data_IF_393723635860
#
_entry.id   IF_393723635860
#
_cell.length_a   1.000
_cell.length_b   1.000
_cell.length_c   1.000
_cell.angle_alpha   90.00
_cell.angle_beta   90.00
_cell.angle_gamma   90.00
#
_symmetry.space_group_name_H-M   'P 1'
#
loop_
_entity.id
_entity.type
_entity.pdbx_description
1 polymer ?
#
# COMPACT_ATOMS: atom_id res chain seq x y z
N UNK A 1 6.62 0.60 48.30
CA UNK A 1 7.37 -0.51 47.09
C UNK A 1 7.37 0.88 46.10
N UNK A 2 8.43 0.80 45.50
CA UNK A 2 8.72 1.53 44.50
C UNK A 2 8.97 0.35 43.18
N UNK A 3 8.20 1.18 41.51
CA UNK A 3 8.24 0.57 40.84
C UNK A 3 9.02 1.11 39.51
N UNK A 4 9.38 0.63 38.61
CA UNK A 4 11.09 1.13 37.78
C UNK A 4 9.70 0.46 36.20
N UNK A 5 9.48 1.23 35.40
CA UNK A 5 9.09 0.56 34.10
C UNK A 5 10.11 1.14 33.10
N UNK A 6 10.93 0.84 32.38
CA UNK A 6 11.33 1.46 31.14
C UNK A 6 11.35 0.57 29.62
N UNK A 7 11.37 0.90 28.59
CA UNK A 7 11.40 0.40 27.37
C UNK A 7 12.73 0.25 27.20
N UNK A 8 13.41 -0.98 26.79
CA UNK A 8 14.49 -0.99 26.59
C UNK A 8 14.92 -1.33 24.77
N UNK A 9 15.88 -0.78 24.00
CA UNK A 9 15.84 -1.33 22.48
C UNK A 9 17.10 -2.52 22.45
N UNK A 10 17.11 -3.85 23.04
CA UNK A 10 17.84 -4.71 22.53
C UNK A 10 18.26 -4.81 21.36
N UNK A 11 18.94 -5.16 20.89
CA UNK A 11 19.27 -5.69 19.41
C UNK A 11 18.08 -6.68 19.00
N UNK A 12 17.70 -6.22 18.07
CA UNK A 12 16.20 -6.36 17.97
C UNK A 12 14.74 -5.71 17.05
N UNK A 13 14.32 -5.86 16.28
CA UNK A 13 13.49 -4.38 15.56
C UNK A 13 12.49 -4.74 16.32
N UNK A 14 11.67 -4.76 17.95
CA UNK A 14 10.78 -4.21 18.82
C UNK A 14 11.87 -4.29 20.21
N UNK A 15 10.97 -3.16 20.63
CA UNK A 15 11.74 -2.74 21.83
C UNK A 15 10.45 -3.88 23.17
N UNK A 16 11.30 -3.54 23.97
CA UNK A 16 10.75 -4.51 25.24
C UNK A 16 10.44 -3.48 26.44
N UNK A 17 9.32 -4.12 26.73
CA UNK A 17 8.41 -3.31 28.56
C UNK A 17 9.29 -4.43 29.45
N UNK A 18 10.09 -3.70 29.93
CA UNK A 18 11.15 -4.15 31.31
C UNK A 18 9.97 -3.24 32.23
N UNK A 19 10.01 -4.27 33.29
CA UNK A 19 9.47 -3.87 34.63
C UNK A 19 10.31 -4.05 36.23
N UNK A 20 10.80 -3.47 36.60
CA UNK A 20 11.47 -3.97 38.25
C UNK A 20 10.70 -3.32 39.43
N UNK A 21 10.43 -4.24 40.36
CA UNK A 21 10.11 -3.84 41.65
C UNK A 21 10.66 -4.24 42.96
N UNK A 22 10.59 -3.17 43.92
CA UNK A 22 11.32 -3.57 45.06
C UNK A 22 10.97 -2.49 45.93
N UNK A 23 11.40 -2.84 47.52
CA UNK A 23 11.40 -1.86 48.29
C UNK A 23 12.24 -0.14 47.99
N UNK A 24 11.28 0.84 49.38
CA UNK A 24 11.97 1.90 49.05
C UNK A 24 13.11 2.06 49.40
N UNK A 25 14.00 2.32 48.89
CA UNK A 25 15.67 2.35 49.01
C UNK A 25 16.76 1.28 49.12
N UNK A 26 15.88 0.45 48.65
CA UNK A 26 16.76 -0.54 47.52
C UNK A 26 17.22 -0.09 46.28
N UNK A 27 18.35 -0.75 45.75
CA UNK A 27 18.87 0.04 44.69
C UNK A 27 18.63 -0.80 43.32
N UNK A 28 17.92 0.12 42.27
CA UNK A 28 16.88 -0.02 40.99
C UNK A 28 18.05 -0.93 40.15
N UNK A 29 19.45 -1.15 40.16
CA UNK A 29 20.42 -1.96 39.76
C UNK A 29 19.61 -3.22 40.13
N UNK A 30 20.05 -3.59 41.35
CA UNK A 30 19.76 -5.04 42.03
C UNK A 30 18.39 -5.58 42.17
N UNK A 31 17.12 -4.92 41.42
CA UNK A 31 16.19 -5.00 41.71
C UNK A 31 15.70 -6.33 40.87
N UNK A 32 14.76 -7.48 40.15
CA UNK A 32 14.79 -8.43 39.29
C UNK A 32 14.20 -7.70 38.16
N UNK A 33 14.75 -7.35 37.00
CA UNK A 33 14.12 -7.32 35.89
C UNK A 33 12.98 -8.28 35.38
N UNK A 34 11.53 -7.84 34.79
CA UNK A 34 10.83 -8.95 34.38
C UNK A 34 10.41 -8.10 32.83
N UNK A 35 10.58 -8.76 32.01
CA UNK A 35 9.70 -8.68 30.26
C UNK A 35 8.55 -8.79 30.80
N UNK A 36 7.65 -7.92 30.73
CA UNK A 36 6.21 -7.86 30.79
C UNK A 36 5.70 -7.79 29.56
N UNK A 37 6.21 -7.35 28.47
CA UNK A 37 5.63 -7.04 26.89
C UNK A 37 6.80 -7.16 26.21
N UNK A 38 6.94 -7.69 24.99
CA UNK A 38 7.77 -7.25 23.55
C UNK A 38 7.07 -7.43 22.84
N UNK A 39 7.21 -6.42 21.74
CA UNK A 39 6.69 -5.77 20.78
C UNK A 39 6.29 -4.45 20.35
N UNK A 40 5.73 -4.24 19.50
CA UNK A 40 5.79 -3.16 18.57
C UNK A 40 5.89 -1.90 19.29
N UNK A 41 6.72 -0.37 19.18
CA UNK A 41 6.55 0.69 19.77
C UNK A 41 5.26 0.99 20.33
N UNK A 42 4.39 1.27 19.62
CA UNK A 42 2.99 1.90 20.16
C UNK A 42 2.15 0.79 20.74
N UNK A 43 2.41 -0.63 20.54
CA UNK A 43 2.13 -1.72 21.36
C UNK A 43 2.68 -1.93 22.92
N UNK A 44 4.12 -1.28 22.92
CA UNK A 44 4.72 -1.15 24.48
C UNK A 44 4.17 -0.47 24.99
N UNK A 45 3.98 1.18 24.21
CA UNK A 45 3.80 2.07 24.97
C UNK A 45 1.70 2.09 25.34
N UNK A 46 1.26 1.01 24.61
CA UNK A 46 -0.21 0.68 24.65
C UNK A 46 -0.40 0.14 26.35
N UNK A 47 0.60 -1.09 26.11
CA UNK A 47 0.92 -2.31 27.35
C UNK A 47 1.44 -1.00 28.60
N UNK A 48 2.58 0.04 28.33
CA UNK A 48 2.73 0.40 29.57
C UNK A 48 1.50 1.36 30.11
N UNK A 49 1.14 2.22 29.59
CA UNK A 49 -0.11 3.01 30.17
C UNK A 49 -1.19 2.11 30.87
N UNK A 50 -1.31 0.95 30.33
CA UNK A 50 -2.89 0.04 31.04
C UNK A 50 -2.03 -0.54 32.29
N UNK A 51 -0.43 -1.57 32.08
CA UNK A 51 0.28 -1.54 33.50
C UNK A 51 0.19 -0.32 34.52
N UNK A 52 0.51 1.02 34.31
CA UNK A 52 0.32 2.20 34.89
C UNK A 52 -0.81 2.37 35.39
N UNK A 53 -1.62 2.46 34.70
CA UNK A 53 -3.34 2.76 35.08
C UNK A 53 -3.99 1.55 36.07
N UNK A 54 -3.29 0.36 35.65
CA UNK A 54 -3.50 -0.98 36.47
C UNK A 54 -2.90 -0.22 38.09
N UNK A 55 -1.86 -0.08 37.81
CA UNK A 55 -0.93 0.17 39.20
C UNK A 55 -1.51 1.52 39.86
N UNK A 56 -1.99 2.43 39.27
CA UNK A 56 -2.69 3.63 40.14
C UNK A 56 -4.20 3.62 40.49
N UNK A 57 -4.74 2.35 39.78
CA UNK A 57 -6.11 2.12 40.69
C UNK A 57 -5.77 1.07 41.57
N UNK A 58 -4.59 0.91 41.88
CA UNK A 58 -4.29 -0.41 43.44
C UNK A 58 -3.24 1.10 44.29
N UNK A 59 -3.33 2.52 43.97
CA UNK A 59 -2.69 3.48 45.18
C UNK A 59 -1.94 4.01 44.89
N UNK A 60 -0.79 3.64 43.74
CA UNK A 60 0.23 3.70 43.31
C UNK A 60 -0.04 4.86 42.99
N UNK A 61 1.14 5.77 43.15
CA UNK A 61 1.62 7.20 42.53
C UNK A 61 3.42 6.93 41.18
N UNK A 62 2.91 7.39 40.14
CA UNK A 62 3.95 7.72 39.42
C UNK A 62 4.82 8.14 39.80
N UNK A 63 6.06 8.62 39.72
CA UNK A 63 6.77 9.36 40.41
C UNK A 63 7.86 9.97 39.04
N UNK A 64 7.64 9.72 37.88
CA UNK A 64 8.49 9.90 36.70
C UNK A 64 7.07 9.80 35.25
N UNK A 65 6.81 11.09 34.77
CA UNK A 65 5.66 11.18 34.16
C UNK A 65 6.73 11.02 32.20
N UNK A 66 7.83 10.70 32.13
CA UNK A 66 8.65 10.77 30.77
C UNK A 66 7.86 10.00 30.10
N UNK A 67 7.24 8.92 30.12
CA UNK A 67 6.49 9.00 29.07
C UNK A 67 5.08 9.67 28.68
N UNK A 68 4.42 10.22 29.15
CA UNK A 68 3.17 11.48 29.05
C UNK A 68 3.62 12.36 28.03
N UNK A 69 5.13 12.90 28.13
CA UNK A 69 5.36 14.15 26.90
C UNK A 69 5.94 13.43 25.28
N UNK A 70 5.62 12.01 25.45
CA UNK A 70 5.55 11.66 23.68
C UNK A 70 4.35 11.73 22.72
N UNK A 71 3.38 12.25 23.49
CA UNK A 71 2.41 12.15 23.01
C UNK A 71 2.62 13.62 21.58
N UNK A 72 2.62 13.38 20.57
CA UNK A 72 2.83 14.19 19.65
C UNK A 72 1.69 15.59 19.82
N UNK A 73 1.71 16.78 19.80
CA UNK A 73 0.67 17.71 20.42
C UNK A 73 0.41 17.89 18.87
N UNK A 74 -1.37 18.04 18.88
CA UNK A 74 -2.23 18.26 17.19
C UNK A 74 -3.01 19.45 17.76
N UNK A 75 -3.09 20.08 16.43
CA UNK A 75 -3.64 21.22 16.15
C UNK A 75 -4.89 20.49 15.34
N UNK A 76 -5.97 20.11 15.21
CA UNK A 76 -7.28 20.01 14.23
C UNK A 76 -6.94 20.71 13.44
N UNK A 77 -7.00 21.87 13.15
CA UNK A 77 -7.35 22.36 12.15
C UNK A 77 -6.14 22.33 11.10
N UNK A 78 -5.25 22.14 11.39
CA UNK A 78 -4.03 22.41 10.94
C UNK A 78 -3.73 20.45 10.31
N UNK A 79 -4.16 19.99 10.93
CA UNK A 79 -4.08 18.40 10.53
C UNK A 79 -5.58 18.36 9.31
N UNK A 80 -6.20 18.72 9.39
CA UNK A 80 -7.27 18.74 8.72
C UNK A 80 -6.65 19.29 7.08
N UNK A 81 -6.51 20.42 7.05
CA UNK A 81 -5.70 20.88 5.97
C UNK A 81 -4.59 20.26 5.24
N UNK A 82 -3.78 20.08 6.31
CA UNK A 82 -2.77 18.62 5.48
C UNK A 82 -3.52 17.67 5.17
N UNK A 83 -4.38 16.75 5.79
CA UNK A 83 -5.14 15.76 5.20
C UNK A 83 -5.73 15.81 4.24
N UNK A 84 -6.27 16.88 4.01
CA UNK A 84 -7.00 17.53 2.42
C UNK A 84 -6.20 17.54 1.29
N UNK A 85 -4.35 18.08 1.77
CA UNK A 85 -3.61 18.28 1.38
C UNK A 85 -1.95 18.01 1.52
N UNK A 86 -1.86 16.56 1.46
CA UNK A 86 -0.27 16.40 2.51
C UNK A 86 0.80 17.11 1.82
N UNK A 87 0.94 17.48 0.49
CA UNK A 87 2.35 18.51 -0.40
C UNK A 87 1.75 19.80 -0.24
N UNK A 88 0.97 20.34 0.97
CA UNK A 88 0.71 21.88 1.25
C UNK A 88 2.04 22.05 2.19
N UNK A 89 2.97 23.03 1.46
CA UNK A 89 4.27 23.63 2.31
C UNK A 89 3.60 24.72 2.97
N UNK A 90 2.87 25.21 2.86
CA UNK A 90 2.96 26.69 3.74
C UNK A 90 1.90 25.95 4.67
N UNK A 91 0.96 25.24 4.94
CA UNK A 91 0.58 24.98 5.88
C UNK A 91 0.78 23.93 6.80
N UNK A 92 2.22 23.31 6.08
CA UNK A 92 3.32 22.26 7.08
C UNK A 92 4.30 23.32 7.63
N UNK A 93 4.08 24.55 6.69
CA UNK A 93 5.20 25.51 7.50
C UNK A 93 4.62 26.41 8.88
N UNK A 94 3.25 26.56 9.11
CA UNK A 94 2.61 26.75 9.87
C UNK A 94 2.52 26.16 10.88
N UNK A 95 2.35 24.37 10.38
CA UNK A 95 2.01 23.48 11.56
C UNK A 95 3.76 23.17 12.47
N UNK A 96 4.64 23.79 11.71
CA UNK A 96 6.03 23.60 11.96
C UNK A 96 6.48 24.81 13.10
N UNK A 97 6.16 25.83 12.74
CA UNK A 97 6.10 26.96 13.78
C UNK A 97 5.11 26.88 15.12
N UNK A 98 3.81 26.49 14.67
CA UNK A 98 3.06 26.15 16.18
C UNK A 98 3.86 24.62 16.46
N UNK A 99 4.19 23.43 16.14
CA UNK A 99 5.08 22.77 16.94
C UNK A 99 6.50 22.87 17.44
N UNK A 100 7.37 23.88 17.14
CA UNK A 100 8.38 24.29 17.68
C UNK A 100 7.56 25.40 18.90
N UNK A 101 6.95 26.38 18.86
CA UNK A 101 6.21 26.88 19.99
C UNK A 101 5.98 25.83 21.02
N UNK A 102 5.17 23.98 20.79
CA UNK A 102 5.07 22.82 21.62
C UNK A 102 6.31 22.42 22.25
N UNK A 103 7.44 22.95 21.75
CA UNK A 103 9.23 21.97 21.72
C UNK A 103 9.10 21.13 21.58
N UNK A 104 8.17 20.61 19.94
CA UNK A 104 8.15 19.40 19.50
C UNK A 104 9.29 18.99 18.50
N UNK A 105 10.27 18.27 18.29
CA UNK A 105 10.86 18.25 17.27
C UNK A 105 10.99 18.27 16.18
N UNK A 106 9.30 17.97 15.83
CA UNK A 106 9.31 17.67 14.65
C UNK A 106 9.22 18.71 13.40
N UNK A 107 8.96 20.14 14.83
CA UNK A 107 8.65 21.46 14.26
C UNK A 107 9.88 21.90 13.69
N UNK A 108 11.18 21.64 14.13
CA UNK A 108 12.36 21.58 13.58
C UNK A 108 12.53 20.99 12.04
N UNK A 109 12.38 19.54 12.28
CA UNK A 109 12.56 18.52 10.98
C UNK A 109 11.80 19.58 9.69
N UNK A 110 10.60 19.71 10.08
CA UNK A 110 9.79 20.51 8.86
C UNK A 110 10.83 21.50 8.34
N UNK A 111 11.23 22.50 9.37
CA UNK A 111 11.95 23.79 8.47
C UNK A 111 13.48 22.97 7.99
N UNK A 112 14.12 22.07 8.50
CA UNK A 112 15.24 21.64 7.84
C UNK A 112 14.99 21.19 6.55
N UNK A 113 13.97 20.09 6.37
CA UNK A 113 13.90 19.70 5.40
C UNK A 113 13.71 20.50 4.17
N UNK A 114 12.37 21.66 4.67
CA UNK A 114 12.18 23.04 3.76
C UNK A 114 13.25 23.53 3.26
N UNK A 115 14.23 23.67 3.91
CA UNK A 115 15.33 24.41 3.94
C UNK A 115 16.69 23.33 2.74
N UNK A 116 16.47 22.13 3.21
CA UNK A 116 17.07 20.98 2.14
C UNK A 116 16.27 21.43 0.92
N UNK A 117 15.62 21.48 0.55
CA UNK A 117 14.29 21.66 -0.41
C UNK A 117 15.13 22.54 -1.83
N UNK A 118 15.40 24.03 -0.96
CA UNK A 118 16.27 25.23 -1.44
C UNK A 118 17.48 24.77 -1.63
N UNK A 119 18.25 24.11 -0.71
CA UNK A 119 19.43 23.95 -0.83
C UNK A 119 19.74 21.83 -0.83
N UNK A 120 19.83 21.49 -1.91
CA UNK A 120 20.29 20.60 -1.92
C UNK A 120 21.14 19.92 -1.46
N UNK A 121 22.46 20.57 -2.22
CA UNK A 121 24.11 20.23 -1.81
C UNK A 121 24.49 20.32 -0.75
N UNK A 122 23.65 20.99 0.33
CA UNK A 122 24.25 21.88 2.10
C UNK A 122 24.57 20.57 2.69
N UNK A 123 25.78 19.80 2.95
CA UNK A 123 26.12 18.94 3.85
C UNK A 123 25.57 19.21 4.86
N UNK A 124 25.22 20.32 5.26
CA UNK A 124 24.89 20.64 7.11
C UNK A 124 23.81 20.60 7.25
N UNK A 125 22.61 20.80 6.28
CA UNK A 125 21.22 20.55 6.20
C UNK A 125 21.23 19.08 6.51
N UNK A 126 22.11 18.30 5.60
CA UNK A 126 21.47 16.88 5.39
C UNK A 126 22.50 15.85 6.94
N UNK A 127 23.52 16.40 7.50
CA UNK A 127 23.72 16.27 8.88
C UNK A 127 22.93 16.38 9.54
N UNK A 128 22.37 17.89 9.80
CA UNK A 128 21.22 18.53 11.19
C UNK A 128 20.41 17.41 11.04
N UNK A 129 19.50 17.35 9.98
CA UNK A 129 18.29 16.34 9.72
C UNK A 129 18.55 14.98 10.36
N UNK A 130 19.60 13.97 9.83
CA UNK A 130 20.15 12.70 9.91
C UNK A 130 20.53 12.67 11.67
N UNK A 131 21.53 14.01 11.84
CA UNK A 131 20.99 13.92 13.32
C UNK A 131 19.99 13.98 14.46
N UNK A 132 18.62 14.67 13.72
CA UNK A 132 17.75 15.19 14.57
C UNK A 132 16.64 14.01 14.64
N UNK A 133 17.61 13.05 13.39
CA UNK A 133 15.93 11.58 13.28
C UNK A 133 16.38 10.37 14.22
N UNK A 134 17.85 10.73 14.62
CA UNK A 134 18.25 9.72 15.42
C UNK A 134 18.45 10.40 16.93
N UNK A 135 18.49 11.42 17.02
CA UNK A 135 18.35 11.62 18.61
C UNK A 135 16.49 11.62 19.31
N UNK A 136 15.80 11.89 18.16
CA UNK A 136 14.59 11.79 18.99
C UNK A 136 13.77 10.64 17.95
N UNK A 137 14.43 9.51 17.52
CA UNK A 137 14.16 8.50 16.72
C UNK A 137 12.70 8.01 17.76
N UNK A 138 12.81 7.79 18.93
CA UNK A 138 11.85 6.87 19.61
C UNK A 138 10.29 8.08 19.48
N UNK A 139 10.28 9.31 19.12
CA UNK A 139 8.95 10.29 18.74
C UNK A 139 9.22 10.23 17.29
N UNK A 140 10.23 10.21 16.19
CA UNK A 140 10.13 10.22 15.02
C UNK A 140 9.71 9.74 14.03
N UNK A 141 10.38 8.05 14.37
CA UNK A 141 10.46 7.10 13.84
C UNK A 141 9.33 5.90 14.21
N UNK A 142 8.18 4.73 13.60
CA UNK A 142 7.46 4.38 13.75
C UNK A 142 8.48 2.68 14.30
N UNK A 143 9.33 2.96 13.62
CA UNK A 143 10.08 1.01 13.96
C UNK A 143 11.28 1.22 13.83
N UNK A 144 12.53 0.52 13.67
CA UNK A 144 13.99 0.05 12.89
C UNK A 144 13.90 -0.02 11.47
N UNK A 145 14.54 1.23 11.02
CA UNK A 145 14.31 0.90 9.50
C UNK A 145 14.98 0.19 8.44
N UNK A 146 15.25 -1.20 9.26
CA UNK A 146 16.54 -2.23 8.82
C UNK A 146 15.62 -3.10 7.74
N UNK A 147 14.64 -3.37 7.60
CA UNK A 147 13.32 -4.14 6.79
C UNK A 147 12.26 -3.02 5.81
N UNK A 148 12.76 -1.57 6.18
CA UNK A 148 11.68 -0.67 5.40
C UNK A 148 12.49 0.60 4.90
N UNK A 149 12.15 0.93 3.72
CA UNK A 149 12.20 2.15 3.07
C UNK A 149 11.02 3.16 3.25
N UNK A 150 11.85 4.22 3.98
CA UNK A 150 10.67 5.39 4.45
C UNK A 150 11.48 6.97 3.35
N UNK A 151 10.42 7.39 2.87
CA UNK A 151 10.92 8.85 2.36
C UNK A 151 9.90 9.59 2.97
N UNK A 152 10.79 10.91 3.33
CA UNK A 152 10.22 12.05 4.36
C UNK A 152 10.22 13.19 3.59
N UNK A 153 8.88 13.82 3.93
CA UNK A 153 8.51 14.86 3.43
C UNK A 153 7.81 15.76 4.22
N UNK A 154 8.34 17.30 4.70
CA UNK A 154 7.47 18.57 5.56
C UNK A 154 7.55 17.83 6.57
N UNK A 155 8.42 16.74 7.64
CA UNK A 155 8.49 16.33 8.73
C UNK A 155 7.33 14.87 9.23
N UNK A 156 6.88 14.32 8.16
CA UNK A 156 6.15 13.29 7.55
C UNK A 156 6.41 12.28 6.94
N UNK A 157 6.46 10.87 7.10
CA UNK A 157 6.61 9.89 5.73
C UNK A 157 5.61 10.17 5.00
N UNK A 158 6.20 10.19 3.55
CA UNK A 158 5.18 10.52 2.36
C UNK A 158 5.25 9.13 1.80
N UNK A 159 6.16 8.33 1.73
CA UNK A 159 5.93 7.13 1.27
C UNK A 159 6.79 6.13 2.11
N UNK A 160 6.31 4.66 2.14
CA UNK A 160 7.36 3.61 2.63
C UNK A 160 7.14 2.25 2.31
N UNK A 161 7.96 1.15 1.67
CA UNK A 161 7.88 -0.03 1.73
C UNK A 161 8.19 -0.47 2.12
N UNK A 162 7.71 -1.57 3.01
CA UNK A 162 7.78 -2.55 3.92
C UNK A 162 7.71 -3.87 3.23
N UNK A 163 8.80 -5.00 3.64
CA UNK A 163 8.99 -6.24 3.43
C UNK A 163 9.77 -7.12 4.36
N UNK A 164 10.01 -8.27 4.29
CA UNK A 164 10.15 -9.44 5.00
C UNK A 164 9.13 -9.72 6.22
N UNK A 165 9.58 -10.48 7.03
CA UNK A 165 8.78 -11.75 8.27
C UNK A 165 8.04 -10.83 9.31
N UNK A 166 8.19 -9.26 9.34
CA UNK A 166 7.54 -8.71 10.20
C UNK A 166 6.68 -7.57 9.44
N UNK A 167 6.41 -7.40 8.35
CA UNK A 167 5.83 -6.20 7.56
C UNK A 167 4.45 -5.89 8.02
N UNK A 168 4.10 -6.78 8.36
CA UNK A 168 2.49 -6.47 9.06
C UNK A 168 2.91 -5.95 10.57
N UNK A 169 3.54 -5.81 11.35
CA UNK A 169 3.88 -5.44 12.24
C UNK A 169 4.19 -4.00 12.44
N UNK A 170 5.24 -4.29 11.14
CA UNK A 170 5.49 -2.66 10.83
C UNK A 170 4.82 -1.46 9.98
N UNK A 171 3.13 -2.11 9.47
CA UNK A 171 2.78 -1.92 8.51
C UNK A 171 1.63 -1.31 9.58
N UNK A 172 1.15 -1.89 10.78
CA UNK A 172 0.19 -1.53 11.78
C UNK A 172 1.12 -0.30 12.69
N UNK A 173 2.10 -0.85 13.10
CA UNK A 173 2.89 0.87 13.53
C UNK A 173 3.07 1.80 12.66
N UNK A 174 3.46 1.45 11.47
CA UNK A 174 3.37 3.32 10.30
C UNK A 174 1.73 3.65 10.44
N UNK A 175 0.83 3.00 10.57
CA UNK A 175 -0.39 3.73 10.61
C UNK A 175 -0.94 3.96 11.94
N UNK A 176 -0.25 3.96 13.04
CA UNK A 176 -0.67 4.55 13.53
C UNK A 176 0.09 5.72 14.49
N UNK A 177 1.75 5.48 13.78
CA UNK A 177 2.48 6.43 14.12
C UNK A 177 2.05 7.62 13.51
N UNK A 178 2.29 8.73 14.40
CA UNK A 178 2.29 10.35 14.27
C UNK A 178 2.93 10.66 12.76
N UNK A 179 3.58 10.00 12.75
CA UNK A 179 4.58 10.10 11.17
C UNK A 179 3.90 9.78 10.11
N UNK A 180 3.13 8.56 10.10
CA UNK A 180 2.45 8.22 9.19
C UNK A 180 1.19 8.52 8.75
N UNK A 181 0.80 9.85 9.64
CA UNK A 181 -0.47 10.38 9.76
C UNK A 181 -0.58 10.90 7.92
N UNK A 182 0.41 11.39 7.14
CA UNK A 182 0.26 12.41 5.95
C UNK A 182 0.56 11.19 5.07
N UNK A 183 0.60 9.80 4.84
CA UNK A 183 1.47 9.21 4.24
C UNK A 183 0.51 9.07 2.68
N UNK A 184 0.89 8.69 1.75
CA UNK A 184 0.36 9.18 0.21
C UNK A 184 0.75 7.28 -0.57
N UNK A 185 1.93 7.82 -0.23
CA UNK A 185 2.60 6.28 -0.89
C UNK A 185 2.70 5.02 -0.39
N UNK A 186 2.34 3.69 -0.40
CA UNK A 186 2.54 2.38 0.33
C UNK A 186 2.58 1.12 -0.59
N UNK A 187 3.87 0.41 -0.17
CA UNK A 187 4.50 -0.62 -0.80
C UNK A 187 4.18 -1.59 0.51
N UNK A 188 3.78 -2.85 -0.16
CA UNK A 188 4.02 -3.95 1.05
C UNK A 188 4.08 -5.42 0.18
N UNK A 189 4.87 -5.84 0.50
CA UNK A 189 5.63 -7.18 0.03
C UNK A 189 5.65 -8.06 1.57
N UNK A 190 4.70 -9.22 1.54
CA UNK A 190 3.86 -9.69 2.15
C UNK A 190 4.20 -11.22 2.13
N UNK A 191 4.11 -11.88 3.03
CA UNK A 191 3.92 -13.62 2.66
C UNK A 191 2.17 -13.80 3.82
N UNK A 192 1.99 -12.77 4.47
CA UNK A 192 0.46 -13.38 4.95
C UNK A 192 -0.43 -11.68 4.55
N UNK A 193 -0.84 -11.69 3.25
CA UNK A 193 -1.25 -10.98 2.73
C UNK A 193 -3.14 -10.46 3.58
N UNK A 194 -3.62 -11.47 3.75
CA UNK A 194 -5.10 -11.19 4.75
C UNK A 194 -4.69 -10.34 5.77
N UNK A 195 -3.06 -10.32 6.73
CA UNK A 195 -3.62 -9.70 7.70
C UNK A 195 -3.08 -8.09 7.35
N UNK A 196 -2.32 -7.76 6.61
CA UNK A 196 -1.72 -6.55 5.98
C UNK A 196 -3.31 -6.27 5.46
N UNK A 197 -4.18 -6.55 4.80
CA UNK A 197 -5.40 -6.13 4.43
C UNK A 197 -6.07 -5.74 5.92
N UNK A 198 -6.17 -6.72 6.88
CA UNK A 198 -7.26 -6.16 7.93
C UNK A 198 -6.45 -5.44 8.45
N UNK A 199 -5.50 -5.01 8.56
CA UNK A 199 -4.69 -3.54 9.34
C UNK A 199 -4.97 -2.47 8.41
N UNK A 200 -5.18 -2.67 6.95
CA UNK A 200 -5.04 -1.53 6.14
C UNK A 200 -7.41 -1.40 6.09
N UNK A 201 -7.75 -2.46 6.27
CA UNK A 201 -9.49 -2.10 6.30
C UNK A 201 -9.75 -1.38 7.95
N UNK A 202 -9.42 -2.45 8.50
CA UNK A 202 -9.67 -2.24 10.02
C UNK A 202 -9.42 -1.16 11.20
N UNK A 203 -7.80 -1.23 10.94
CA UNK A 203 -6.78 -1.10 11.94
C UNK A 203 -6.41 -1.44 12.71
N UNK A 204 -6.83 -2.87 12.82
CA UNK A 204 -6.88 -4.26 14.39
C UNK A 204 -5.41 -4.85 13.44
N UNK A 205 -4.84 -5.24 15.06
CA UNK A 205 -3.87 -6.29 14.80
C UNK A 205 -4.46 -7.99 14.83
N UNK A 206 -4.41 -8.75 14.05
CA UNK A 206 -5.12 -9.63 13.91
C UNK A 206 -4.99 -10.52 15.54
N UNK A 207 -4.48 -10.38 16.31
CA UNK A 207 -3.34 -11.06 17.18
C UNK A 207 -4.62 -11.05 18.70
N UNK A 208 -4.97 -12.66 18.59
CA UNK A 208 -6.34 -12.70 19.27
C UNK A 208 -6.22 -12.72 20.68
N UNK A 209 -4.89 -11.91 21.61
CA UNK A 209 -5.04 -11.37 22.99
C UNK A 209 -4.87 -9.94 23.22
N UNK A 210 -5.55 -9.11 22.38
CA UNK A 210 -5.48 -7.47 22.14
C UNK A 210 -7.14 -7.19 22.05
N UNK A 211 -8.07 -7.48 23.05
CA UNK A 211 -9.15 -7.17 23.37
C UNK A 211 -9.22 -5.71 23.29
N UNK A 212 -8.16 -4.75 22.84
CA UNK A 212 -8.16 -3.65 22.82
C UNK A 212 -7.74 -2.79 22.09
N UNK A 213 -7.36 -2.83 20.55
CA UNK A 213 -7.12 -2.31 19.06
C UNK A 213 -8.39 -2.15 18.35
N UNK A 214 -9.05 -1.57 19.16
CA UNK A 214 -10.47 -0.84 18.74
C UNK A 214 -9.96 0.40 17.51
N UNK A 215 -10.28 -0.70 16.55
CA UNK A 215 -9.94 0.61 15.14
C UNK A 215 -9.18 1.46 15.31
N UNK A 216 -9.29 1.81 13.90
CA UNK A 216 -7.94 3.55 13.90
C UNK A 216 -8.95 4.56 14.73
N UNK A 217 -8.39 4.72 15.64
CA UNK A 217 -8.00 5.87 16.71
C UNK A 217 -8.00 7.35 15.46
N UNK A 218 -7.36 7.13 14.50
CA UNK A 218 -7.20 8.56 13.63
C UNK A 218 -7.51 8.08 12.38
N UNK A 219 -7.71 9.14 12.09
CA UNK A 219 -8.42 8.83 10.42
C UNK A 219 -7.38 8.28 9.74
N UNK A 220 -7.72 7.35 8.72
CA UNK A 220 -6.68 6.70 7.86
C UNK A 220 -6.26 7.66 6.89
N UNK A 221 -4.73 7.27 6.49
CA UNK A 221 -4.10 8.38 5.83
C UNK A 221 -4.40 8.27 4.42
N UNK A 222 -4.32 9.28 3.81
CA UNK A 222 -4.73 9.65 2.59
C UNK A 222 -4.35 9.29 1.59
N UNK A 223 -3.54 8.06 1.59
CA UNK A 223 -3.33 7.07 0.51
C UNK A 223 -3.75 7.23 -0.43
N UNK A 224 -2.79 7.57 -1.99
CA UNK A 224 -3.17 8.07 -3.41
C UNK A 224 -2.54 6.82 -4.13
N UNK A 225 -1.36 5.83 -3.39
CA UNK A 225 -0.87 4.95 -4.50
C UNK A 225 -0.27 3.62 -3.15
N UNK A 226 -1.51 2.38 -3.32
CA UNK A 226 -1.18 1.42 -2.68
C UNK A 226 -0.59 0.36 -3.60
N UNK A 227 0.13 -0.37 -3.10
CA UNK A 227 0.93 -1.16 -3.92
C UNK A 227 0.86 -2.94 -2.71
N UNK A 228 0.49 -3.56 -3.02
CA UNK A 228 0.20 -5.11 -2.40
C UNK A 228 1.40 -5.91 -3.02
N UNK A 229 1.93 -6.59 -2.79
CA UNK A 229 2.40 -7.54 -3.16
C UNK A 229 2.79 -9.50 -2.64
N UNK A 230 2.07 -10.22 -2.65
CA UNK A 230 1.42 -11.40 -1.81
C UNK A 230 2.83 -12.58 -2.44
N UNK A 231 4.02 -12.75 -1.54
CA UNK A 231 4.50 -13.76 -2.25
C UNK A 231 4.29 -14.98 -1.27
N UNK A 232 3.29 -15.12 -0.63
CA UNK A 232 2.28 -16.53 0.03
C UNK A 232 2.14 -16.93 -0.89
N UNK A 233 1.86 -18.41 -0.30
CA UNK A 233 1.28 -19.69 -1.32
C UNK A 233 -0.13 -19.71 -0.79
N UNK A 234 -0.99 -18.66 -0.34
CA UNK A 234 -2.22 -18.37 0.27
C UNK A 234 -2.72 -18.74 -1.12
N UNK A 235 -3.90 -19.37 -0.90
CA UNK A 235 -4.63 -19.74 -2.36
C UNK A 235 -6.41 -18.83 -1.74
N UNK A 236 -6.47 -17.96 -0.34
CA UNK A 236 -7.50 -17.70 -0.22
C UNK A 236 -8.14 -16.57 -0.66
N UNK A 237 -9.08 -15.90 -1.28
CA UNK A 237 -9.64 -14.74 -1.16
C UNK A 237 -9.36 -13.72 -0.76
N UNK A 238 -8.71 -12.49 -0.80
CA UNK A 238 -8.70 -11.74 0.29
C UNK A 238 -10.11 -11.05 0.60
N UNK A 239 -10.63 -10.83 1.23
CA UNK A 239 -11.87 -9.79 1.33
C UNK A 239 -10.97 -8.12 1.41
N UNK A 240 -10.92 -7.31 0.15
CA UNK A 240 -10.57 -6.14 0.34
C UNK A 240 -11.15 -5.08 -0.25
N UNK A 241 -13.20 -5.38 0.17
CA UNK A 241 -14.22 -4.62 -0.11
C UNK A 241 -14.28 -3.63 1.24
N UNK A 242 -14.11 -3.72 2.29
CA UNK A 242 -13.18 -2.36 3.20
C UNK A 242 -12.22 -1.50 3.05
N UNK A 243 -11.41 -1.69 1.84
CA UNK A 243 -10.39 -1.35 1.74
C UNK A 243 -10.61 -0.10 0.69
N UNK A 244 -11.22 -0.38 -0.30
CA UNK A 244 -11.70 0.86 -0.62
C UNK A 244 -12.70 2.42 -0.71
N UNK A 245 -13.85 1.63 0.21
CA UNK A 245 -14.27 2.60 1.20
C UNK A 245 -13.16 3.50 2.07
N UNK A 246 -12.44 2.77 2.73
CA UNK A 246 -11.77 3.83 3.53
C UNK A 246 -10.63 4.10 3.15
N UNK A 247 -9.53 4.03 1.73
CA UNK A 247 -9.18 4.84 1.14
C UNK A 247 -9.28 5.62 -0.04
N UNK A 248 -10.28 6.73 0.31
CA UNK A 248 -11.12 7.38 -0.66
C UNK A 248 -10.22 8.50 -1.79
N UNK A 249 -9.37 8.39 -1.18
CA UNK A 249 -8.12 9.08 -1.84
C UNK A 249 -7.30 8.19 -3.18
N UNK A 250 -7.56 6.96 -2.89
CA UNK A 250 -6.50 6.29 -3.87
C UNK A 250 -7.07 6.17 -5.39
N UNK A 251 -5.57 6.66 -6.03
CA UNK A 251 -5.54 6.92 -7.30
C UNK A 251 -5.39 6.12 -8.23
N UNK A 252 -3.88 5.41 -7.70
CA UNK A 252 -3.04 3.87 -8.35
C UNK A 252 -3.63 2.54 -6.91
N UNK A 253 -3.73 2.01 -7.54
CA UNK A 253 -3.81 0.55 -6.71
C UNK A 253 -3.44 -0.88 -7.44
N UNK A 254 -2.27 -1.61 -6.86
CA UNK A 254 -1.82 -2.60 -7.76
C UNK A 254 -2.15 -3.44 -6.78
N UNK A 255 -2.12 -5.09 -6.82
CA UNK A 255 -2.49 -5.77 -6.09
C UNK A 255 -2.02 -7.19 -6.92
N UNK A 256 -0.77 -7.62 -6.15
CA UNK A 256 -0.07 -9.19 -7.07
C UNK A 256 0.23 -9.80 -5.88
N UNK A 257 -0.24 -11.46 -6.76
CA UNK A 257 -0.40 -12.77 -5.67
C UNK A 257 -1.86 -13.36 -5.51
N UNK A 258 -2.47 -13.08 -4.53
CA UNK A 258 -3.38 -13.40 -3.76
C UNK A 258 -4.62 -13.16 -4.32
N UNK A 259 -5.75 -14.00 -4.83
CA UNK A 259 -6.94 -13.46 -5.17
C UNK A 259 -7.19 -12.64 -4.26
N UNK A 260 -8.52 -11.61 -4.65
CA UNK A 260 -8.92 -10.32 -3.83
C UNK A 260 -10.50 -10.42 -4.12
N UNK A 261 -11.26 -9.66 -3.80
CA UNK A 261 -12.80 -9.78 -3.25
C UNK A 261 -12.97 -8.22 -3.33
N UNK A 262 -13.53 -8.32 -4.44
CA UNK A 262 -14.17 -6.56 -4.74
C UNK A 262 -15.60 -6.46 -4.89
N UNK A 263 -15.90 -5.62 -3.81
CA UNK A 263 -17.08 -4.89 -4.21
C UNK A 263 -17.82 -3.74 -5.24
N UNK A 264 -18.78 -3.30 -5.12
CA UNK A 264 -19.40 -2.23 -5.83
C UNK A 264 -19.07 -0.76 -5.46
N UNK A 265 -17.90 -0.73 -4.76
CA UNK A 265 -17.51 0.26 -4.24
C UNK A 265 -17.26 1.65 -5.40
N UNK A 266 -17.90 2.25 -5.00
CA UNK A 266 -17.82 3.92 -5.98
C UNK A 266 -16.21 4.19 -5.56
N UNK A 267 -14.67 4.54 -6.50
CA UNK A 267 -13.43 5.05 -6.80
C UNK A 267 -13.63 5.82 -7.95
N UNK A 268 -14.05 7.30 -7.55
CA UNK A 268 -14.42 8.01 -8.02
C UNK A 268 -13.04 8.59 -8.14
N UNK A 269 -11.90 8.32 -7.83
CA UNK A 269 -10.70 8.88 -7.77
C UNK A 269 -9.28 8.02 -8.90
N UNK A 270 -9.84 7.12 -8.37
CA UNK A 270 -9.14 5.45 -9.17
C UNK A 270 -8.82 5.79 -10.78
N UNK A 271 -7.54 5.83 -11.05
CA UNK A 271 -6.58 6.26 -12.17
C UNK A 271 -6.28 5.28 -13.05
N UNK A 272 -5.55 4.43 -12.15
CA UNK A 272 -4.78 3.38 -12.26
C UNK A 272 -5.60 2.45 -11.12
N UNK A 273 -5.61 1.03 -11.87
CA UNK A 273 -5.70 -0.25 -11.38
C UNK A 273 -5.13 -1.72 -12.03
N UNK A 274 -4.14 -2.54 -11.14
CA UNK A 274 -3.59 -3.18 -11.54
C UNK A 274 -3.55 -4.56 -11.14
N UNK A 275 -4.10 -5.55 -11.19
CA UNK A 275 -4.37 -7.00 -10.55
C UNK A 275 -3.58 -7.84 -11.28
N UNK A 276 -2.39 -8.36 -10.29
CA UNK A 276 -2.14 -9.66 -11.06
C UNK A 276 -2.20 -10.86 -10.26
N UNK A 277 -3.23 -11.81 -10.28
CA UNK A 277 -3.61 -12.53 -9.35
C UNK A 277 -2.99 -13.52 -9.89
N UNK A 278 -2.86 -14.77 -8.54
CA UNK A 278 -2.16 -16.10 -9.04
C UNK A 278 -3.58 -17.12 -10.01
N UNK A 279 -4.34 -16.67 -9.25
CA UNK A 279 -5.70 -16.77 -10.28
C UNK A 279 -7.02 -15.99 -9.57
N UNK A 280 -8.32 -16.09 -10.49
CA UNK A 280 -9.48 -15.22 -10.14
C UNK A 280 -10.74 -15.85 -9.92
N UNK A 281 -11.03 -15.64 -8.05
CA UNK A 281 -12.27 -16.06 -8.13
C UNK A 281 -13.51 -15.74 -8.80
N UNK A 282 -13.90 -16.97 -9.11
CA UNK A 282 -15.24 -16.21 -9.98
C UNK A 282 -16.56 -17.12 -9.40
N UNK A 283 -16.68 -16.22 -8.21
CA UNK A 283 -18.29 -16.26 -7.61
C UNK A 283 -19.32 -15.10 -8.41
N UNK A 284 -20.31 -15.91 -8.77
CA UNK A 284 -20.63 -14.93 -9.86
C UNK A 284 -21.17 -13.56 -9.08
N UNK A 285 -21.56 -13.28 -7.89
CA UNK A 285 -21.62 -12.39 -7.09
C UNK A 285 -20.85 -11.52 -5.83
N UNK A 286 -19.66 -12.21 -6.14
CA UNK A 286 -18.48 -11.93 -5.18
C UNK A 286 -17.18 -12.39 -5.11
N UNK A 287 -16.92 -12.56 -6.58
CA UNK A 287 -15.36 -12.84 -7.36
C UNK A 287 -14.87 -11.33 -7.35
N UNK A 288 -13.57 -11.32 -7.79
CA UNK A 288 -12.69 -9.91 -7.89
C UNK A 288 -13.79 -9.30 -9.43
N UNK A 289 -13.84 -10.17 -10.60
CA UNK A 289 -14.18 -9.76 -11.77
C UNK A 289 -15.95 -9.39 -11.74
N UNK A 290 -16.52 -9.73 -10.42
CA UNK A 290 -17.81 -9.39 -10.25
C UNK A 290 -18.05 -7.68 -9.79
N UNK A 291 -16.88 -7.84 -8.75
CA UNK A 291 -16.60 -6.23 -8.25
C UNK A 291 -16.56 -5.45 -9.24
N UNK A 292 -15.08 -5.73 -10.07
CA UNK A 292 -15.13 -4.93 -11.05
C UNK A 292 -16.37 -4.63 -12.48
N UNK A 293 -17.11 -5.56 -12.56
CA UNK A 293 -18.42 -5.07 -13.70
C UNK A 293 -18.59 -4.41 -12.96
N UNK A 294 -19.47 -3.85 -11.63
CA UNK A 294 -20.24 -3.21 -11.16
C UNK A 294 -19.45 -2.09 -10.17
N UNK A 295 -18.33 -1.75 -10.24
CA UNK A 295 -17.64 -0.61 -9.97
C UNK A 295 -17.50 1.01 -10.81
N UNK A 296 -17.76 1.43 -9.84
CA UNK A 296 -18.02 2.82 -10.93
C UNK A 296 -16.16 3.78 -10.60
N UNK A 297 -15.97 3.43 -11.59
CA UNK A 297 -14.36 3.85 -11.98
C UNK A 297 -14.60 5.04 -12.54
N UNK A 298 -14.61 6.44 -12.90
CA UNK A 298 -15.30 6.94 -13.92
C UNK A 298 -13.77 8.39 -14.54
N UNK A 299 -12.63 8.22 -13.48
CA UNK A 299 -11.49 8.05 -13.87
C UNK A 299 -10.57 7.40 -14.44
N UNK A 300 -10.63 6.04 -14.46
CA UNK A 300 -9.69 5.01 -14.95
C UNK A 300 -9.27 4.91 -15.96
N UNK A 301 -7.40 5.21 -16.17
CA UNK A 301 -7.36 5.11 -17.62
C UNK A 301 -6.33 4.44 -17.75
N UNK A 302 -6.11 3.54 -16.65
CA UNK A 302 -5.44 2.35 -16.65
C UNK A 302 -5.61 1.26 -16.13
N UNK A 303 -6.00 0.10 -17.00
CA UNK A 303 -6.57 -1.51 -16.61
C UNK A 303 -5.50 -2.53 -17.03
N UNK A 304 -4.90 -2.62 -15.67
CA UNK A 304 -4.38 -3.95 -15.80
C UNK A 304 -4.71 -5.29 -15.52
N UNK A 305 -4.72 -6.82 -15.76
CA UNK A 305 -5.30 -8.09 -15.34
C UNK A 305 -4.64 -8.90 -15.77
N UNK A 306 -3.88 -9.94 -15.00
CA UNK A 306 -2.94 -10.56 -14.86
C UNK A 306 -3.58 -11.74 -14.40
N UNK A 307 -3.34 -12.81 -14.90
CA UNK A 307 -3.83 -14.47 -14.56
C UNK A 307 -3.29 -15.45 -14.41
N UNK A 308 -3.43 -15.87 -13.12
CA UNK A 308 -2.33 -17.70 -13.76
C UNK A 308 -1.01 -17.41 -12.57
N UNK A 309 -0.15 -18.11 -12.28
CA UNK A 309 1.19 -18.96 -12.51
C UNK A 309 1.39 -19.51 -13.37
N UNK A 310 2.84 -19.74 -13.27
CA UNK A 310 3.56 -20.22 -14.35
C UNK A 310 2.95 -22.03 -14.85
N UNK A 311 1.69 -22.11 -13.82
CA UNK A 311 1.53 -23.60 -14.01
C UNK A 311 -0.06 -23.81 -14.07
N UNK A 312 -1.08 -23.78 -13.53
CA UNK A 312 -2.22 -23.39 -13.58
C UNK A 312 -2.85 -22.29 -13.78
N UNK A 313 -3.57 -22.21 -15.29
CA UNK A 313 -3.73 -20.87 -15.99
C UNK A 313 -5.28 -20.26 -15.17
N UNK A 314 -6.23 -21.18 -15.65
CA UNK A 314 -8.04 -20.75 -16.04
C UNK A 314 -8.37 -21.80 -14.64
N UNK A 315 -8.88 -21.01 -13.57
CA UNK A 315 -9.64 -22.49 -12.65
C UNK A 315 -10.95 -22.67 -13.30
N UNK A 316 -11.35 -22.10 -13.81
CA UNK A 316 -12.92 -22.27 -15.03
C UNK A 316 -12.63 -20.68 -15.78
N UNK A 317 -12.43 -21.56 -16.87
CA UNK A 317 -12.06 -20.90 -18.09
C UNK A 317 -13.23 -20.14 -18.76
N UNK A 318 -14.14 -21.27 -18.37
CA UNK A 318 -15.59 -20.02 -19.64
C UNK A 318 -16.04 -19.28 -18.64
N UNK A 319 -16.35 -19.31 -17.43
CA UNK A 319 -16.50 -18.44 -16.29
C UNK A 319 -15.83 -17.47 -15.94
N UNK A 320 -14.21 -17.05 -16.18
CA UNK A 320 -13.34 -16.38 -16.26
C UNK A 320 -13.93 -15.85 -17.63
N UNK A 321 -13.63 -16.07 -19.03
CA UNK A 321 -13.89 -15.59 -20.07
C UNK A 321 -15.38 -15.15 -19.89
N UNK A 322 -16.23 -15.47 -19.74
CA UNK A 322 -17.63 -15.09 -19.80
C UNK A 322 -17.18 -13.44 -18.51
N UNK A 323 -17.11 -13.71 -17.61
CA UNK A 323 -16.65 -12.26 -16.81
C UNK A 323 -15.95 -11.26 -17.21
N UNK A 324 -14.64 -11.66 -17.91
CA UNK A 324 -13.43 -10.88 -18.91
C UNK A 324 -14.80 -9.81 -19.81
N UNK A 325 -15.79 -10.67 -20.55
CA UNK A 325 -16.39 -10.02 -22.13
C UNK A 325 -17.15 -9.13 -21.09
N UNK A 326 -17.68 -9.44 -20.09
CA UNK A 326 -18.59 -8.36 -19.19
C UNK A 326 -18.13 -7.38 -19.07
N UNK A 327 -16.75 -7.12 -18.34
CA UNK A 327 -15.90 -6.28 -18.04
C UNK A 327 -15.54 -5.22 -19.09
N UNK A 328 -14.97 -5.66 -20.62
CA UNK A 328 -15.07 -5.40 -22.36
C UNK A 328 -16.50 -4.99 -22.43
N UNK A 329 -17.16 -5.42 -22.27
CA UNK A 329 -18.91 -4.68 -22.47
C UNK A 329 -19.02 -3.37 -21.66
N UNK A 330 -18.21 -2.98 -20.82
CA UNK A 330 -19.16 -1.51 -20.21
C UNK A 330 -18.74 -0.98 -21.42
N UNK A 331 -19.53 0.31 -21.12
CA UNK A 331 -19.27 1.72 -21.69
C UNK A 331 -19.61 2.71 -20.32
N UNK A 332 -18.95 2.48 -19.12
CA UNK A 332 -19.08 3.91 -18.05
C UNK A 332 -17.63 3.69 -17.76
N UNK A 333 -16.55 3.40 -18.72
CA UNK A 333 -15.04 3.70 -18.24
C UNK A 333 -14.69 4.99 -19.35
N UNK A 334 -15.15 5.67 -19.37
CA UNK A 334 -15.19 7.04 -20.35
C UNK A 334 -13.65 7.46 -20.47
N UNK A 335 -12.43 6.89 -19.60
CA UNK A 335 -11.36 7.74 -19.88
C UNK A 335 -9.99 6.33 -19.79
N UNK A 336 -10.61 5.21 -20.07
CA UNK A 336 -10.07 4.07 -20.07
C UNK A 336 -9.37 4.33 -21.61
N UNK A 337 -7.82 4.33 -21.51
CA UNK A 337 -7.01 4.59 -22.74
C UNK A 337 -6.28 3.62 -22.64
N UNK A 338 -5.47 2.94 -21.63
CA UNK A 338 -5.03 1.36 -21.21
C UNK A 338 -5.09 0.60 -20.89
N UNK A 339 -5.45 -0.65 -21.55
CA UNK A 339 -6.03 -2.15 -21.68
C UNK A 339 -4.58 -3.04 -21.31
N UNK A 340 -4.61 -3.67 -20.19
CA UNK A 340 -3.02 -4.66 -20.35
C UNK A 340 -3.85 -5.81 -19.97
N UNK A 341 -3.66 -7.06 -20.30
CA UNK A 341 -4.24 -8.21 -20.31
C UNK A 341 -2.66 -9.39 -20.28
N UNK A 342 -2.75 -10.12 -19.08
CA UNK A 342 -1.49 -10.30 -19.25
C UNK A 342 -1.78 -12.10 -18.94
N UNK A 343 -0.58 -12.85 -18.54
CA UNK A 343 -0.42 -14.56 -18.14
C UNK A 343 -0.83 -15.16 -19.03
N UNK A 344 -1.18 -16.22 -18.67
CA UNK A 344 -1.08 -17.50 -19.15
C UNK A 344 -1.91 -17.45 -20.97
N UNK A 345 -2.01 -18.36 -21.66
CA UNK A 345 -2.79 -18.09 -22.88
C UNK A 345 -4.35 -17.83 -22.88
N UNK A 346 -4.58 -16.85 -23.51
CA UNK A 346 -5.99 -16.12 -22.96
C UNK A 346 -6.57 -17.07 -23.93
N UNK A 347 -7.91 -17.51 -23.58
CA UNK A 347 -8.71 -17.77 -23.99
C UNK A 347 -9.06 -17.88 -25.74
N UNK A 348 -9.15 -18.67 -26.76
CA UNK A 348 -8.95 -17.96 -28.15
C UNK A 348 -10.54 -17.20 -28.72
N UNK A 349 -11.50 -17.31 -27.70
CA UNK A 349 -12.71 -16.48 -27.59
C UNK A 349 -12.53 -15.15 -27.44
N UNK A 350 -11.63 -14.98 -26.55
CA UNK A 350 -11.35 -13.76 -25.70
C UNK A 350 -10.78 -12.56 -27.19
N UNK A 351 -9.82 -12.37 -28.23
CA UNK A 351 -9.78 -11.42 -29.27
C UNK A 351 -11.01 -11.53 -29.93
N UNK A 352 -11.45 -12.81 -30.37
CA UNK A 352 -12.45 -12.05 -30.91
C UNK A 352 -13.99 -11.00 -30.80
N UNK A 353 -13.96 -11.17 -28.68
CA UNK A 353 -14.55 -10.25 -27.93
C UNK A 353 -14.22 -8.98 -27.91
N UNK A 354 -13.02 -8.89 -27.77
CA UNK A 354 -12.04 -7.84 -27.21
C UNK A 354 -12.58 -6.99 -28.78
N UNK A 355 -12.03 -7.27 -30.51
CA UNK A 355 -12.84 -6.32 -31.14
C UNK A 355 -13.69 -5.85 -31.27
N UNK A 356 -14.77 -6.32 -30.64
CA UNK A 356 -15.90 -6.15 -30.81
C UNK A 356 -16.57 -5.54 -29.66
N UNK A 357 -15.63 -5.39 -28.72
CA UNK A 357 -15.55 -4.56 -27.33
C UNK A 357 -15.79 -2.88 -27.46
N UNK A 358 -16.74 -2.24 -27.13
CA UNK A 358 -17.62 -1.10 -27.08
C UNK A 358 -15.47 -0.09 -26.18
N UNK A 359 -15.04 -0.80 -25.59
CA UNK A 359 -13.62 -0.03 -24.79
C UNK A 359 -12.66 0.38 -25.97
N UNK A 360 -13.06 -0.83 -27.05
CA UNK A 360 -11.77 -0.91 -28.25
C UNK A 360 -11.05 0.45 -29.05
N UNK A 361 -12.63 1.34 -28.69
CA UNK A 361 -12.47 2.24 -29.76
C UNK A 361 -12.04 3.61 -29.10
N UNK A 362 -12.17 3.42 -27.27
CA UNK A 362 -11.66 4.55 -26.96
C UNK A 362 -9.91 4.20 -26.86
N UNK A 363 -9.29 3.08 -26.38
CA UNK A 363 -8.13 2.68 -26.47
C UNK A 363 -6.89 3.46 -26.96
N UNK A 364 -6.06 4.09 -26.30
CA UNK A 364 -5.12 4.27 -27.43
C UNK A 364 -3.45 3.04 -27.13
N UNK A 365 -3.51 2.46 -26.05
CA UNK A 365 -2.85 1.31 -25.51
C UNK A 365 -3.70 0.03 -25.56
N UNK A 366 -3.45 -1.03 -26.21
CA UNK A 366 -3.43 -2.27 -26.10
C UNK A 366 -2.29 -3.48 -25.57
N UNK A 367 -2.22 -3.87 -24.63
CA UNK A 367 -0.95 -4.72 -24.16
C UNK A 367 -1.50 -6.11 -23.96
N UNK A 368 -1.19 -6.89 -24.69
CA UNK A 368 -1.14 -8.83 -24.87
C UNK A 368 0.07 -9.11 -24.77
N UNK A 369 1.16 -8.36 -24.09
CA UNK A 369 2.39 -8.57 -24.06
C UNK A 369 3.11 -9.69 -23.54
N UNK A 370 2.65 -9.98 -22.29
CA UNK A 370 2.72 -11.08 -21.58
C UNK A 370 1.50 -12.17 -21.87
N UNK A 371 1.07 -13.05 -22.45
CA UNK A 371 0.20 -13.79 -23.13
C UNK A 371 0.68 -14.43 -24.56
N UNK A 372 0.74 -15.88 -24.23
CA UNK A 372 0.70 -16.58 -25.79
C UNK A 372 -0.41 -16.16 -26.13
N UNK A 373 -0.46 -15.90 -27.60
CA UNK A 373 -1.53 -16.12 -28.53
C UNK A 373 -1.18 -16.75 -29.22
N UNK A 374 -2.85 -17.45 -29.03
CA UNK A 374 -3.28 -19.16 -30.66
C UNK A 374 -2.94 -18.38 -31.77
N UNK A 375 -2.76 -18.81 -33.13
CA UNK A 375 -2.85 -18.45 -34.45
C UNK A 375 -4.25 -17.72 -34.43
N UNK A 376 -5.16 -18.29 -33.96
CA UNK A 376 -6.91 -18.11 -33.97
C UNK A 376 -7.06 -16.71 -33.23
N UNK A 377 -6.51 -16.09 -32.37
CA UNK A 377 -6.62 -14.73 -31.78
C UNK A 377 -5.65 -14.38 -32.27
N UNK A 378 -4.52 -14.27 -33.19
CA UNK A 378 -4.23 -13.29 -33.89
C UNK A 378 -4.70 -13.09 -35.48
N UNK A 379 -5.25 -14.34 -35.68
CA UNK A 379 -6.65 -14.03 -37.00
C UNK A 379 -7.64 -12.93 -36.71
N UNK A 380 -8.10 -13.31 -35.88
CA UNK A 380 -9.07 -12.53 -34.84
C UNK A 380 -8.90 -10.88 -35.20
N UNK A 381 -7.41 -10.61 -34.39
CA UNK A 381 -6.68 -9.13 -33.90
C UNK A 381 -6.59 -8.60 -35.45
N UNK A 382 -6.25 -9.47 -36.57
CA UNK A 382 -5.88 -9.32 -37.97
C UNK A 382 -7.27 -8.45 -38.52
N UNK A 383 -8.16 -9.17 -38.61
CA UNK A 383 -9.84 -9.42 -39.31
C UNK A 383 -10.06 -7.90 -38.73
N UNK A 384 -10.06 -7.92 -37.10
CA UNK A 384 -10.65 -6.35 -36.29
C UNK A 384 -9.72 -5.81 -36.66
N UNK A 385 -8.50 -5.28 -37.78
CA UNK A 385 -7.41 -4.54 -37.56
C UNK A 385 -8.53 -3.09 -37.21
N UNK A 386 -9.35 -2.74 -38.33
CA UNK A 386 -10.25 -1.80 -37.98
C UNK A 386 -10.88 -1.17 -37.27
N UNK A 387 -11.36 -2.02 -36.75
CA UNK A 387 -12.01 -2.02 -34.81
C UNK A 387 -11.17 -1.07 -33.90
N UNK A 388 -9.54 -1.70 -34.20
CA UNK A 388 -8.66 -1.12 -33.55
C UNK A 388 -7.22 0.01 -34.27
N UNK A 389 -8.32 0.46 -35.00
CA UNK A 389 -7.55 1.57 -36.21
C UNK A 389 -6.87 2.97 -34.98
N UNK A 390 -7.97 3.00 -33.74
CA UNK A 390 -7.51 4.47 -33.12
C UNK A 390 -6.47 3.75 -32.09
N UNK A 391 -5.82 2.76 -31.98
CA UNK A 391 -4.77 2.39 -31.13
C UNK A 391 -3.21 3.05 -31.77
N UNK A 392 -2.96 3.51 -30.78
CA UNK A 392 -1.43 3.50 -31.25
C UNK A 392 -0.55 3.15 -30.39
N UNK A 393 -0.73 2.05 -29.75
CA UNK A 393 0.33 1.09 -30.03
C UNK A 393 -0.63 -0.49 -28.95
N UNK A 394 -0.17 -1.19 -30.11
CA UNK A 394 -0.22 -2.86 -29.69
C UNK A 394 0.68 -3.36 -29.34
N UNK A 395 1.13 -3.76 -28.22
CA UNK A 395 2.18 -4.58 -27.31
C UNK A 395 2.06 -5.99 -27.51
N UNK A 396 2.64 -6.90 -28.06
CA UNK A 396 3.07 -7.94 -27.89
C UNK A 396 4.26 -8.75 -27.75
N UNK A 397 4.79 -9.63 -26.90
CA UNK A 397 5.60 -10.27 -27.05
C UNK A 397 6.07 -11.11 -28.21
N UNK A 398 7.62 -10.70 -28.87
CA UNK A 398 8.28 -11.81 -30.04
C UNK A 398 8.20 -12.98 -30.05
N UNK A 399 8.33 -13.65 -28.53
CA UNK A 399 8.58 -14.82 -28.37
C UNK A 399 7.34 -15.79 -27.12
N UNK A 400 5.91 -15.10 -27.63
CA UNK A 400 4.86 -15.20 -26.91
C UNK A 400 3.65 -15.46 -28.58
N UNK A 401 4.11 -15.05 -29.57
CA UNK A 401 3.59 -15.49 -31.23
C UNK A 401 4.25 -16.48 -31.82
N UNK A 402 3.89 -17.58 -32.77
CA UNK A 402 4.70 -18.42 -33.56
C UNK A 402 5.47 -17.05 -34.87
N UNK A 403 6.54 -17.61 -35.03
CA UNK A 403 7.60 -16.38 -35.97
C UNK A 403 6.70 -16.15 -37.19
N UNK A 404 6.04 -16.47 -37.77
CA UNK A 404 5.28 -16.31 -39.31
C UNK A 404 3.55 -15.34 -39.10
N UNK A 405 3.16 -15.58 -37.46
CA UNK A 405 2.54 -14.96 -36.58
C UNK A 405 2.79 -13.13 -36.61
N UNK A 406 4.08 -12.93 -36.30
CA UNK A 406 4.61 -11.38 -35.61
C UNK A 406 4.84 -10.63 -37.09
N UNK A 407 4.70 -11.50 -38.59
CA UNK A 407 5.30 -10.73 -39.69
C UNK A 407 3.75 -10.82 -39.80
N UNK A 408 2.46 -11.44 -40.10
CA UNK A 408 1.36 -10.61 -40.19
C UNK A 408 0.33 -9.34 -39.16
N UNK A 409 1.01 -9.57 -38.22
CA UNK A 409 0.66 -8.48 -37.46
C UNK A 409 1.17 -7.44 -37.95
N UNK A 410 2.86 -7.40 -38.15
CA UNK A 410 2.88 -5.98 -38.38
C UNK A 410 2.69 -5.31 -39.84
N UNK A 411 2.06 -6.49 -40.67
CA UNK A 411 1.40 -6.09 -42.03
C UNK A 411 0.21 -5.26 -41.59
N UNK A 412 -0.31 -6.18 -40.42
CA UNK A 412 -1.60 -5.29 -39.98
C UNK A 412 -1.37 -4.03 -39.23
N UNK A 413 -0.68 -3.82 -38.68
CA UNK A 413 -0.99 -2.81 -37.49
C UNK A 413 0.47 -1.61 -37.56
N UNK A 414 1.60 -2.13 -38.87
CA UNK A 414 2.29 -1.35 -38.86
C UNK A 414 3.57 -0.85 -37.98
N UNK A 415 3.78 0.78 -37.44
CA UNK A 415 4.68 0.61 -36.53
C UNK A 415 4.05 0.65 -35.36
N UNK A 416 2.24 0.60 -35.49
CA UNK A 416 1.61 0.61 -33.96
C UNK A 416 2.41 -0.77 -33.53
N UNK A 417 2.30 -1.91 -33.92
CA UNK A 417 2.85 -2.99 -33.07
C UNK A 417 4.54 -3.16 -32.93
N UNK A 418 4.27 -3.15 -31.10
CA UNK A 418 5.61 -2.45 -30.53
C UNK A 418 6.21 -4.53 -29.63
N UNK A 419 7.28 -4.02 -29.82
CA UNK A 419 7.72 -5.35 -28.80
C UNK A 419 7.12 -4.72 -27.04
N UNK A 420 6.69 -5.55 -26.52
CA UNK A 420 6.34 -5.31 -25.26
C UNK A 420 7.66 -5.32 -24.38
N UNK A 421 6.88 -4.23 -23.49
CA UNK A 421 8.35 -4.30 -22.62
C UNK A 421 7.73 -5.33 -21.10
N UNK A 422 8.51 -5.42 -20.59
CA UNK A 422 8.51 -6.80 -19.59
C UNK A 422 7.54 -5.79 -17.98
N UNK A 423 6.42 -6.06 -17.65
CA UNK A 423 5.78 -5.55 -16.50
C UNK A 423 7.11 -4.78 -15.71
N UNK A 424 7.01 -3.27 -15.56
CA UNK A 424 7.81 -2.29 -14.35
C UNK A 424 7.60 -2.99 -13.06
N UNK A 425 8.42 -3.16 -12.69
CA UNK A 425 8.66 -3.65 -10.97
C UNK A 425 7.59 -2.73 -10.26
N UNK A 426 6.32 -3.25 -9.64
CA UNK A 426 5.63 -2.35 -8.68
C UNK A 426 6.38 -1.67 -7.95
N UNK A 427 7.55 -2.15 -7.26
CA UNK A 427 8.26 -1.88 -6.03
C UNK A 427 8.80 -0.20 -6.48
N UNK A 428 9.29 0.20 -7.61
CA UNK A 428 9.65 1.10 -8.42
C UNK A 428 9.11 2.10 -8.31
N UNK A 429 8.93 3.60 -7.95
CA UNK A 429 8.19 5.04 -8.06
C UNK A 429 8.78 5.13 -9.50
N UNK A 430 7.54 5.39 -10.11
CA UNK A 430 7.39 6.15 -11.74
C UNK A 430 7.95 7.20 -11.16
N UNK A 431 9.36 7.74 -12.03
CA UNK A 431 10.10 9.04 -11.26
C UNK A 431 9.91 10.00 -12.36
#
# INVERSE_FOLDING_TARGET
>A
MDLWLAPQHPPGPWPRLMMRYGFLGEDEADAPALEVFTGSAYGVRGHYRKLVAGYQRDGWTCADTALDGLDEPIDDALEAALQANPGDVEVALVYADWLVEQAHPRGELILIQRARAHRPDDPALAKREATLLRDHASSLLPFHVEHAALDWDVGFIRAARLSGDECEGMLWELLHHPSGRFLRDLAIETTTSEEAFEILCRGERPHPSSESARGFAARPPPIRRLVIVDRGLGHEAIDARDLLPTYRWLEELVIEGSPVMLDRAALPRLVRLALRLRFIPVHPSSGTLAGLRFADMPQLAELELGFGDDGDPWRDPDAELRALVQILARTELPRLRTLRLAGPPLPTELCPRLVRSPLVHALDHLDLGETELAPEAVDALIAGAAALAGLRTLAISGDRVMPGDRGRLRDAFGERLIAAEGFPDPGHPRQ
#
